data_IF_752797016698
#
_entry.id   IF_752797016698
#
_cell.length_a   1.000
_cell.length_b   1.000
_cell.length_c   1.000
_cell.angle_alpha   90.00
_cell.angle_beta   90.00
_cell.angle_gamma   90.00
#
_symmetry.space_group_name_H-M   'P 1'
#
loop_
_entity.id
_entity.type
_entity.pdbx_description
1 polymer ?
#
# COMPACT_ATOMS: atom_id res chain seq x y z
N UNK A 1 -33.57 6.86 -28.55
CA UNK A 1 -33.59 6.47 -27.47
C UNK A 1 -32.46 5.06 -26.77
N UNK A 2 -32.67 4.01 -27.53
CA UNK A 2 -32.16 2.85 -27.36
C UNK A 2 -30.90 3.20 -27.20
N UNK A 3 -29.99 4.04 -28.73
CA UNK A 3 -28.58 4.55 -28.43
C UNK A 3 -28.01 4.99 -27.27
N UNK A 4 -28.93 5.70 -26.65
CA UNK A 4 -28.31 6.31 -25.28
C UNK A 4 -28.37 5.51 -24.13
N UNK A 5 -28.87 4.18 -23.98
CA UNK A 5 -28.91 3.63 -23.15
C UNK A 5 -27.82 2.59 -23.39
N UNK A 6 -26.92 2.10 -24.67
CA UNK A 6 -26.40 1.40 -24.68
C UNK A 6 -24.80 2.07 -24.11
N UNK A 7 -24.98 3.91 -24.79
CA UNK A 7 -23.61 3.58 -24.09
C UNK A 7 -23.49 4.23 -22.65
N UNK A 8 -24.57 4.60 -21.97
CA UNK A 8 -24.18 4.60 -21.13
C UNK A 8 -24.13 2.97 -20.11
N UNK A 9 -24.57 2.48 -20.94
CA UNK A 9 -24.74 0.78 -20.09
C UNK A 9 -22.96 0.90 -20.59
N UNK A 10 -22.09 0.84 -21.48
CA UNK A 10 -20.86 1.00 -22.03
C UNK A 10 -19.99 1.51 -21.05
N UNK A 11 -20.23 3.15 -21.03
CA UNK A 11 -18.93 3.78 -19.72
C UNK A 11 -19.38 3.04 -17.91
N UNK A 12 -20.91 2.38 -18.42
CA UNK A 12 -20.48 1.93 -16.79
C UNK A 12 -19.51 0.73 -16.75
N UNK A 13 -19.73 0.18 -18.23
CA UNK A 13 -18.57 -1.20 -17.58
C UNK A 13 -16.98 -0.89 -17.94
N UNK A 14 -16.96 0.19 -18.49
CA UNK A 14 -15.42 1.00 -18.53
C UNK A 14 -15.19 1.59 -17.26
N UNK A 15 -15.97 2.00 -16.71
CA UNK A 15 -16.01 2.65 -15.13
C UNK A 15 -15.09 1.54 -14.03
N UNK A 16 -16.25 1.04 -14.32
CA UNK A 16 -16.10 -0.59 -13.18
C UNK A 16 -14.57 -1.53 -13.61
N UNK A 17 -13.88 -1.95 -15.18
CA UNK A 17 -12.46 -1.79 -15.41
C UNK A 17 -11.56 -1.18 -15.06
N UNK A 18 -11.87 0.46 -14.93
CA UNK A 18 -10.71 1.28 -14.79
C UNK A 18 -10.94 0.93 -12.85
N UNK A 19 -11.79 0.69 -12.11
CA UNK A 19 -11.54 0.85 -10.55
C UNK A 19 -10.75 -0.04 -10.42
N UNK A 20 -10.73 -1.36 -10.87
CA UNK A 20 -10.60 -2.74 -10.54
C UNK A 20 -8.93 -2.35 -11.16
N UNK A 21 -8.33 -2.02 -12.27
CA UNK A 21 -7.02 -1.55 -12.84
C UNK A 21 -6.35 -0.82 -11.27
N UNK A 22 -6.84 0.39 -10.49
CA UNK A 22 -6.34 0.70 -9.70
C UNK A 22 -6.08 0.31 -8.00
N UNK A 23 -6.71 -1.16 -8.24
CA UNK A 23 -6.30 -1.55 -7.28
C UNK A 23 -4.87 -1.94 -6.49
N UNK A 24 -3.65 -1.42 -7.33
CA UNK A 24 -2.50 -2.15 -7.37
C UNK A 24 -2.19 -2.11 -5.88
N UNK A 25 -1.54 -0.99 -5.83
CA UNK A 25 -1.24 -0.55 -4.29
C UNK A 25 -2.39 -0.31 -3.03
N UNK A 26 -3.00 0.25 -3.36
CA UNK A 26 -4.41 0.30 -2.43
C UNK A 26 -4.93 -1.35 -1.75
N UNK A 27 -5.17 -0.86 -0.66
CA UNK A 27 -5.27 -2.45 0.51
C UNK A 27 -4.66 -2.69 1.59
N UNK A 28 -4.60 -3.54 2.08
CA UNK A 28 -3.54 -4.22 2.90
C UNK A 28 -2.55 -5.36 2.95
N UNK A 29 -1.66 -5.07 3.16
CA UNK A 29 -0.62 -5.78 3.08
C UNK A 29 0.14 -6.19 4.28
N UNK A 30 0.57 -7.44 4.37
CA UNK A 30 1.27 -7.93 5.95
C UNK A 30 2.77 -8.00 5.18
N UNK A 31 3.39 -8.22 6.33
CA UNK A 31 4.75 -8.61 6.72
C UNK A 31 5.40 -8.79 7.79
N UNK A 32 6.35 -9.45 7.68
CA UNK A 32 7.14 -9.59 9.46
C UNK A 32 8.73 -9.08 9.04
N UNK A 33 8.64 -8.20 10.23
CA UNK A 33 9.42 -7.72 10.33
C UNK A 33 10.33 -7.85 11.59
N UNK A 34 11.77 -7.68 11.44
CA UNK A 34 12.94 -8.15 12.52
C UNK A 34 12.81 -6.94 13.55
N UNK A 35 12.76 -7.40 14.87
CA UNK A 35 12.84 -6.15 15.75
C UNK A 35 15.02 -6.75 16.14
N UNK A 36 15.20 -5.47 16.72
CA UNK A 36 16.69 -5.18 17.35
C UNK A 36 16.64 -6.74 17.89
N UNK A 37 16.16 -7.63 18.34
CA UNK A 37 16.60 -8.69 19.75
C UNK A 37 16.38 -9.63 18.81
N UNK A 38 16.27 -9.51 17.22
CA UNK A 38 16.26 -10.43 16.30
C UNK A 38 14.99 -11.44 16.01
N UNK A 39 13.47 -10.56 17.23
CA UNK A 39 12.37 -11.91 16.90
C UNK A 39 11.98 -11.09 15.93
N UNK A 40 10.82 -11.75 15.07
CA UNK A 40 10.04 -11.26 13.52
C UNK A 40 8.93 -10.98 14.67
N UNK A 41 8.07 -10.02 14.18
CA UNK A 41 6.41 -9.34 14.47
C UNK A 41 5.88 -8.71 13.19
N UNK A 42 4.34 -9.71 13.60
CA UNK A 42 3.93 -9.17 12.51
C UNK A 42 3.74 -7.84 12.27
N UNK A 43 3.67 -7.10 11.01
CA UNK A 43 2.79 -5.64 10.77
C UNK A 43 1.91 -5.25 9.73
N UNK A 44 1.34 -5.04 9.36
CA UNK A 44 0.21 -4.24 8.38
C UNK A 44 0.41 -3.25 7.80
N UNK A 45 0.39 -2.82 6.80
CA UNK A 45 0.16 -1.85 6.08
C UNK A 45 -1.32 -1.65 5.33
N UNK A 46 -1.98 -0.68 5.99
CA UNK A 46 -2.94 -0.14 4.85
C UNK A 46 -2.44 1.36 4.14
N UNK A 47 -2.68 0.99 2.70
CA UNK A 47 -2.41 2.15 1.66
C UNK A 47 -3.06 2.23 1.05
N UNK A 48 -3.58 3.59 0.93
CA UNK A 48 -4.36 4.22 0.05
C UNK A 48 -4.18 5.41 -0.99
N UNK A 49 -3.73 5.09 -2.18
CA UNK A 49 -3.62 5.74 -3.21
C UNK A 49 -4.70 7.35 -4.02
N UNK A 50 -4.02 8.66 -4.16
CA UNK A 50 -5.11 9.55 -4.51
C UNK A 50 -4.07 10.57 -5.66
N UNK A 51 -4.29 9.98 -6.90
CA UNK A 51 -3.41 10.45 -7.69
C UNK A 51 -2.15 9.95 -7.34
N UNK A 52 -1.19 10.86 -7.06
CA UNK A 52 0.47 10.79 -6.60
C UNK A 52 0.49 10.99 -4.92
N UNK A 53 -0.60 11.27 -4.31
CA UNK A 53 -0.67 11.40 -2.79
C UNK A 53 -1.26 9.64 -2.16
N UNK A 54 0.18 8.86 -1.23
CA UNK A 54 -0.17 8.01 -0.51
C UNK A 54 -0.74 8.37 1.10
N UNK A 55 -1.71 7.69 1.43
CA UNK A 55 -1.98 7.80 2.66
C UNK A 55 -2.22 6.25 3.18
N UNK A 56 -2.46 5.97 4.70
CA UNK A 56 -2.32 4.90 5.15
C UNK A 56 -2.21 4.88 6.66
N UNK A 57 -2.03 3.88 6.60
CA UNK A 57 -1.59 3.35 8.53
C UNK A 57 -0.95 2.35 8.82
N UNK A 58 0.14 2.24 9.83
CA UNK A 58 1.11 0.98 9.96
C UNK A 58 0.41 0.30 11.17
N UNK A 59 -0.16 -0.74 11.19
CA UNK A 59 -0.50 -1.98 12.22
C UNK A 59 0.11 -2.90 12.89
N UNK A 60 0.72 -2.62 14.16
CA UNK A 60 1.08 -3.73 14.83
C UNK A 60 0.79 -3.99 16.17
N UNK A 61 1.26 -4.96 16.99
CA UNK A 61 0.59 -5.71 17.89
C UNK A 61 0.92 -4.25 18.95
N UNK A 62 1.23 -3.26 19.08
CA UNK A 62 1.72 -2.13 19.89
C UNK A 62 0.57 -0.79 19.25
N UNK A 63 -0.32 -1.02 18.30
CA UNK A 63 -1.40 -0.02 18.03
C UNK A 63 -1.19 0.38 16.51
N UNK A 64 -1.51 1.29 16.36
CA UNK A 64 -1.69 1.72 14.77
C UNK A 64 -1.14 3.39 14.76
N UNK A 65 -0.89 3.67 13.43
CA UNK A 65 -0.19 4.75 13.40
C UNK A 65 -0.11 5.17 12.01
N UNK A 66 -0.30 6.53 11.74
CA UNK A 66 -0.88 6.81 10.56
C UNK A 66 0.71 7.10 9.64
N UNK A 67 0.76 6.99 8.62
CA UNK A 67 1.66 7.89 7.71
C UNK A 67 2.01 8.95 7.36
N UNK A 68 3.04 9.92 6.89
CA UNK A 68 2.73 10.96 6.56
C UNK A 68 3.86 11.15 5.26
N UNK A 69 3.68 12.44 4.50
CA UNK A 69 4.85 12.23 3.49
C UNK A 69 4.57 11.32 1.93
N UNK A 70 3.22 10.56 2.01
CA UNK A 70 3.28 9.48 1.10
C UNK A 70 3.12 9.98 -0.11
N UNK A 71 3.96 9.34 -1.48
CA UNK A 71 3.96 9.68 -2.82
C UNK A 71 4.20 8.47 -3.45
N UNK A 72 3.52 8.84 -4.54
CA UNK A 72 3.13 7.56 -4.98
C UNK A 72 3.56 7.70 -6.77
N UNK A 73 4.76 7.48 -7.44
CA UNK A 73 5.65 7.44 -8.88
C UNK A 73 5.67 6.33 -9.48
N UNK A 74 4.46 5.96 -10.35
CA UNK A 74 4.50 4.68 -11.17
C UNK A 74 4.36 3.35 -10.29
N UNK A 75 5.14 2.39 -9.84
CA UNK A 75 5.57 1.43 -9.28
C UNK A 75 6.50 1.94 -7.90
N UNK A 76 6.77 2.79 -7.86
CA UNK A 76 7.80 3.03 -6.68
C UNK A 76 6.60 4.23 -5.70
N UNK A 77 7.20 3.73 -4.55
CA UNK A 77 6.24 4.43 -2.96
C UNK A 77 6.80 4.92 -2.17
N UNK A 78 6.93 6.43 -1.39
CA UNK A 78 7.89 6.43 -0.36
C UNK A 78 6.79 7.11 0.69
N UNK A 79 6.92 6.63 2.23
CA UNK A 79 6.18 7.24 3.03
C UNK A 79 7.20 7.86 4.45
N UNK A 80 6.33 8.11 5.39
CA UNK A 80 7.22 8.19 6.32
C UNK A 80 6.39 7.52 7.54
N UNK A 81 6.49 6.59 8.28
CA UNK A 81 5.74 5.84 9.36
C UNK A 81 5.87 6.96 10.67
N UNK A 82 4.82 7.14 11.16
CA UNK A 82 5.10 8.21 12.45
C UNK A 82 4.84 7.20 13.60
N UNK A 83 5.69 6.11 14.08
CA UNK A 83 5.85 5.31 14.87
C UNK A 83 5.99 6.23 16.42
N UNK A 84 5.19 5.98 17.19
CA UNK A 84 5.38 7.33 18.56
C UNK A 84 6.18 8.31 18.37
N UNK A 85 7.60 8.67 18.70
CA UNK A 85 7.97 9.52 18.68
C UNK A 85 8.77 9.78 17.22
N UNK A 86 8.75 8.33 16.73
CA UNK A 86 9.76 8.06 15.91
C UNK A 86 9.66 8.85 14.15
N UNK A 87 10.08 9.10 13.30
CA UNK A 87 9.71 9.22 12.08
C UNK A 87 10.83 8.10 11.12
N UNK A 88 10.08 7.46 10.64
CA UNK A 88 10.61 6.17 9.70
C UNK A 88 10.81 6.33 8.41
N UNK A 89 11.53 6.50 7.92
CA UNK A 89 11.31 6.73 5.68
C UNK A 89 11.52 5.47 5.42
N UNK A 90 10.31 5.43 4.59
CA UNK A 90 10.26 3.95 4.10
C UNK A 90 10.62 4.26 2.19
N UNK A 91 10.56 3.33 1.34
CA UNK A 91 10.84 3.22 -0.08
C UNK A 91 10.44 2.24 -0.35
N UNK A 92 9.84 1.79 -1.34
CA UNK A 92 9.24 0.61 -1.72
C UNK A 92 8.97 0.20 -3.21
N UNK A 93 8.43 -0.52 -3.37
CA UNK A 93 8.37 -0.76 -5.71
C UNK A 93 7.08 -1.68 -5.05
N UNK A 94 6.14 -1.98 -6.03
CA UNK A 94 4.94 -2.65 -6.24
C UNK A 94 5.62 -3.54 -7.54
N UNK A 95 5.37 -4.77 -7.38
CA UNK A 95 5.56 -5.88 -8.37
C UNK A 95 4.32 -6.61 -8.67
N UNK A 96 3.27 -6.41 -9.53
CA UNK A 96 2.35 -6.45 -9.84
C UNK A 96 2.39 -8.47 -10.39
N UNK A 97 3.04 -8.84 -10.81
CA UNK A 97 3.52 -10.29 -11.16
C UNK A 97 3.10 -11.25 -10.13
N UNK A 98 3.39 -10.83 -8.82
CA UNK A 98 3.45 -11.54 -7.53
C UNK A 98 2.72 -10.85 -6.66
N UNK A 99 2.29 -9.92 -6.67
CA UNK A 99 1.63 -8.87 -5.78
C UNK A 99 1.91 -8.62 -4.56
N UNK A 100 3.11 -8.31 -4.59
CA UNK A 100 4.04 -7.74 -3.90
C UNK A 100 4.57 -7.08 -3.60
N UNK A 101 5.17 -6.07 -2.41
CA UNK A 101 5.38 -4.67 -2.58
C UNK A 101 6.99 -4.74 -2.02
N UNK A 102 8.17 -4.11 -2.65
CA UNK A 102 9.37 -4.30 -1.83
C UNK A 102 9.96 -3.33 -1.07
N UNK A 103 10.62 -3.36 0.14
CA UNK A 103 10.32 -2.30 1.01
C UNK A 103 11.16 -2.29 1.69
N UNK A 104 12.28 -1.34 1.78
CA UNK A 104 13.03 -0.60 3.08
C UNK A 104 12.66 -0.01 3.74
N UNK A 105 12.90 -0.31 4.70
CA UNK A 105 12.91 0.26 6.27
C UNK A 105 13.45 1.03 6.67
N UNK A 106 13.56 2.97 6.60
CA UNK A 106 14.47 3.09 7.25
C UNK A 106 16.12 3.43 6.74
N UNK A 107 16.56 3.90 7.72
CA UNK A 107 18.61 4.19 7.26
C UNK A 107 19.24 3.43 7.20
N UNK A 108 18.75 2.09 7.96
CA UNK A 108 19.57 0.88 8.05
C UNK A 108 19.63 -0.28 6.86
N UNK A 109 18.81 0.03 5.89
CA UNK A 109 18.37 -0.71 4.90
C UNK A 109 17.76 -2.03 5.12
N UNK A 110 17.07 -2.24 6.09
CA UNK A 110 16.11 -2.67 6.39
C UNK A 110 15.30 -3.60 5.18
N UNK A 111 15.10 -4.67 4.64
CA UNK A 111 13.90 -4.94 3.66
C UNK A 111 13.49 -5.79 3.78
N UNK A 112 12.10 -5.64 3.47
CA UNK A 112 10.61 -6.51 4.07
C UNK A 112 10.22 -6.88 2.60
N UNK A 113 9.21 -7.90 2.36
CA UNK A 113 8.37 -8.01 0.72
C UNK A 113 6.95 -8.28 1.94
N UNK A 114 6.30 -6.70 1.18
CA UNK A 114 4.88 -7.15 1.90
C UNK A 114 3.82 -7.81 0.89
N UNK A 115 3.13 -8.70 1.23
CA UNK A 115 2.45 -9.36 0.62
C UNK A 115 0.98 -8.77 0.61
N UNK A 116 -0.21 -8.86 0.06
CA UNK A 116 -1.47 -8.53 -0.20
C UNK A 116 -1.99 -9.33 1.40
N UNK A 117 -2.54 -8.75 2.18
CA UNK A 117 -3.17 -9.63 2.91
C UNK A 117 -5.04 -9.80 2.81
N UNK A 118 -4.86 -11.35 2.95
CA UNK A 118 -6.27 -12.10 2.65
C UNK A 118 -7.12 -11.71 4.00
N UNK A 119 -8.06 -11.01 3.46
CA UNK A 119 -9.35 -11.26 4.26
C UNK A 119 -10.27 -12.03 4.35
N UNK A 120 -10.87 -12.64 4.88
CA UNK A 120 -12.01 -13.07 5.28
C UNK A 120 -13.31 -12.67 5.16
#
# INVERSE_FOLDING_TARGET
>A
MKRKILVTLALLLVFGAAFAYFAGIDGKWSAMLKGPDGNEFPITYTFKTDGATLTGTVTSSIGSFGISDGVVKGDSLWFTANINTMKIKNKGRYYADGDSISLRVGTRSTHTTLKRAIEK
#
